data_IF_316080507506
#
_entry.id   IF_316080507506
#
_cell.length_a   1.000
_cell.length_b   1.000
_cell.length_c   1.000
_cell.angle_alpha   90.00
_cell.angle_beta   90.00
_cell.angle_gamma   90.00
#
_symmetry.space_group_name_H-M   'P 1'
#
loop_
_entity.id
_entity.type
_entity.pdbx_description
1 polymer ?
#
# COMPACT_ATOMS: atom_id res chain seq x y z
N UNK A 1 44.87 -10.27 -14.86
CA UNK A 1 43.63 -10.82 -14.33
C UNK A 1 42.47 -10.54 -13.19
N UNK A 2 42.83 -9.35 -12.81
CA UNK A 2 42.01 -8.03 -12.04
C UNK A 2 40.82 -7.60 -13.30
N UNK A 3 41.10 -7.12 -14.27
CA UNK A 3 40.68 -6.25 -15.00
C UNK A 3 39.60 -7.42 -15.65
N UNK A 4 39.87 -8.16 -16.30
CA UNK A 4 39.10 -9.49 -16.90
C UNK A 4 38.07 -10.07 -16.14
N UNK A 5 38.42 -10.34 -14.54
CA UNK A 5 37.11 -10.60 -13.67
C UNK A 5 36.22 -9.73 -13.37
N UNK A 6 36.61 -8.09 -13.42
CA UNK A 6 35.76 -7.15 -12.99
C UNK A 6 34.91 -6.50 -14.52
N UNK A 7 35.36 -6.64 -15.55
CA UNK A 7 34.83 -6.41 -17.27
C UNK A 7 33.57 -7.74 -16.91
N UNK A 8 33.88 -9.10 -16.78
CA UNK A 8 32.99 -10.36 -17.14
C UNK A 8 31.90 -9.86 -15.99
N UNK A 9 31.96 -9.85 -14.81
CA UNK A 9 31.26 -9.15 -13.67
C UNK A 9 30.29 -8.24 -14.24
N UNK A 10 31.03 -6.89 -14.46
CA UNK A 10 30.18 -5.85 -14.91
C UNK A 10 29.36 -6.54 -16.22
N UNK A 11 30.10 -7.06 -17.72
CA UNK A 11 28.72 -7.73 -18.76
C UNK A 11 27.94 -8.45 -17.48
N UNK A 12 27.63 -9.71 -17.11
CA UNK A 12 27.27 -10.96 -16.55
C UNK A 12 25.66 -9.71 -15.66
N UNK A 13 26.48 -8.61 -14.63
CA UNK A 13 25.15 -7.81 -13.99
C UNK A 13 24.28 -7.30 -15.50
N UNK A 14 25.31 -6.37 -16.55
CA UNK A 14 24.32 -6.02 -17.47
C UNK A 14 23.22 -6.91 -18.34
N UNK A 15 23.71 -7.92 -18.14
CA UNK A 15 22.79 -8.59 -18.88
C UNK A 15 22.20 -9.45 -18.25
N UNK A 16 21.79 -9.49 -17.06
CA UNK A 16 21.13 -9.82 -15.72
C UNK A 16 20.20 -8.79 -15.37
N UNK A 17 20.89 -7.35 -15.92
CA UNK A 17 19.67 -6.03 -15.49
C UNK A 17 18.69 -6.69 -16.84
N UNK A 18 19.50 -6.32 -18.11
CA UNK A 18 18.42 -6.16 -19.47
C UNK A 18 17.73 -7.32 -19.48
N UNK A 19 17.85 -8.64 -18.92
CA UNK A 19 17.42 -9.76 -18.78
C UNK A 19 16.44 -9.75 -17.59
N UNK A 20 16.07 -8.82 -16.96
CA UNK A 20 15.14 -8.73 -15.66
C UNK A 20 14.34 -7.24 -16.14
N UNK A 21 14.60 -6.93 -17.03
CA UNK A 21 13.60 -5.68 -16.90
C UNK A 21 12.00 -5.71 -17.45
N UNK A 22 12.00 -6.58 -18.30
CA UNK A 22 10.28 -7.26 -18.41
C UNK A 22 9.68 -7.53 -17.02
N UNK A 23 10.57 -8.18 -16.46
CA UNK A 23 10.11 -8.57 -15.15
C UNK A 23 9.84 -7.47 -14.03
N UNK A 24 10.73 -6.35 -14.19
CA UNK A 24 10.71 -5.04 -13.41
C UNK A 24 9.61 -4.02 -13.93
N UNK A 25 9.55 -4.22 -14.64
CA UNK A 25 8.39 -3.21 -15.66
C UNK A 25 6.95 -4.14 -15.25
N UNK A 26 6.82 -5.21 -15.06
CA UNK A 26 5.60 -6.11 -14.94
C UNK A 26 5.12 -5.64 -13.50
N UNK A 27 6.32 -6.07 -12.60
CA UNK A 27 5.99 -6.14 -10.73
C UNK A 27 5.83 -4.23 -10.64
N UNK A 28 6.44 -3.35 -11.50
CA UNK A 28 5.61 -2.27 -11.47
C UNK A 28 4.46 -1.64 -12.02
N UNK A 29 4.09 -2.56 -12.83
CA UNK A 29 2.76 -2.14 -13.34
C UNK A 29 1.97 -3.04 -12.18
N UNK A 30 1.77 -4.18 -11.87
CA UNK A 30 1.37 -4.60 -10.77
C UNK A 30 0.99 -3.83 -9.30
N UNK A 31 2.48 -3.05 -8.40
CA UNK A 31 2.71 -1.75 -7.70
C UNK A 31 1.74 -0.73 -7.96
N UNK A 32 1.94 -0.19 -9.63
CA UNK A 32 0.61 0.65 -9.87
C UNK A 32 -0.97 0.38 -9.61
N UNK A 33 -1.05 -0.50 -10.44
CA UNK A 33 -2.46 -1.60 -9.85
C UNK A 33 -3.06 -1.77 -8.48
N UNK A 34 -1.78 -1.69 -7.76
CA UNK A 34 -2.35 -2.14 -6.26
C UNK A 34 -2.42 -0.54 -5.68
N UNK A 35 -1.90 0.72 -6.30
CA UNK A 35 -1.94 1.48 -6.15
C UNK A 35 -3.23 2.27 -6.07
N UNK A 36 -3.87 2.34 -7.68
CA UNK A 36 -4.93 2.23 -8.05
C UNK A 36 -6.12 1.61 -7.17
N UNK A 37 -6.38 0.16 -6.27
CA UNK A 37 -6.78 -0.54 -5.57
C UNK A 37 -7.03 -0.01 -4.47
N UNK A 38 -6.12 0.69 -3.78
CA UNK A 38 -5.91 1.34 -2.85
C UNK A 38 -6.99 2.77 -2.94
N UNK A 39 -6.23 3.50 -3.80
CA UNK A 39 -7.29 5.10 -3.97
C UNK A 39 -8.85 4.32 -4.43
N UNK A 40 -9.08 3.42 -5.14
CA UNK A 40 -10.50 3.01 -5.69
C UNK A 40 -11.20 2.77 -4.46
N UNK A 41 -10.75 1.52 -3.25
CA UNK A 41 -10.86 1.25 -2.49
C UNK A 41 -11.32 2.17 -1.45
N UNK A 42 -10.59 3.35 -1.08
CA UNK A 42 -10.78 4.46 -0.49
C UNK A 42 -11.84 5.05 -0.77
N UNK A 43 -12.31 5.13 -1.88
CA UNK A 43 -13.31 6.02 -2.73
C UNK A 43 -14.61 5.07 -1.78
N UNK A 44 -14.85 4.19 -1.96
CA UNK A 44 -15.98 2.97 -1.95
C UNK A 44 -16.08 3.09 -0.04
N UNK A 45 -14.72 3.32 0.35
CA UNK A 45 -15.08 3.12 2.35
C UNK A 45 -15.99 4.63 2.57
N UNK A 46 -14.93 5.64 2.07
CA UNK A 46 -15.48 6.82 2.01
C UNK A 46 -17.28 7.64 1.89
N UNK A 47 -17.52 7.03 0.47
CA UNK A 47 -18.78 6.74 -0.04
C UNK A 47 -19.89 5.79 0.99
N UNK A 48 -19.22 5.11 1.97
CA UNK A 48 -20.04 4.39 2.35
C UNK A 48 -20.68 2.89 0.78
N UNK A 49 -19.52 2.70 -0.07
CA UNK A 49 -20.33 1.99 -0.92
C UNK A 49 -20.23 0.40 -1.14
N UNK A 50 -19.74 0.28 -0.01
CA UNK A 50 -18.52 -1.35 0.37
C UNK A 50 -19.91 -2.78 0.21
N UNK A 51 -21.27 -2.30 0.16
CA UNK A 51 -22.09 -3.31 0.58
C UNK A 51 -23.39 -2.35 -0.34
N UNK A 52 -23.20 -2.54 -1.41
CA UNK A 52 -24.11 -1.58 -2.49
C UNK A 52 -24.33 -3.08 -3.56
N UNK A 53 -23.45 -3.68 -3.83
CA UNK A 53 -23.52 -4.93 -4.79
C UNK A 53 -24.03 -6.58 -3.86
N UNK A 54 -24.84 -6.30 -3.94
CA UNK A 54 -25.69 -7.38 -2.60
C UNK A 54 -26.02 -8.92 -3.50
N UNK A 55 -26.09 -8.76 -4.87
CA UNK A 55 -25.69 -9.83 -5.68
C UNK A 55 -24.04 -10.77 -5.79
N UNK A 56 -23.91 -11.65 -5.62
CA UNK A 56 -22.71 -12.42 -6.14
C UNK A 56 -22.90 -13.00 -7.61
N UNK A 57 -22.30 -12.54 -8.53
CA UNK A 57 -22.01 -12.98 -9.32
C UNK A 57 -21.03 -13.49 -9.76
N UNK A 58 -20.73 -14.31 -9.64
CA UNK A 58 -19.53 -15.85 -9.62
C UNK A 58 -18.00 -14.87 -10.23
N UNK A 59 -18.30 -14.77 -11.85
CA UNK A 59 -17.89 -14.45 -12.88
C UNK A 59 -17.63 -12.72 -12.93
N UNK A 60 -18.30 -12.02 -12.09
CA UNK A 60 -17.69 -10.75 -12.81
C UNK A 60 -19.03 -10.09 -13.60
N UNK A 61 -20.04 -10.62 -13.64
CA UNK A 61 -21.08 -10.19 -14.83
C UNK A 61 -20.66 -8.37 -14.93
N UNK A 62 -21.10 -7.89 -16.16
CA UNK A 62 -21.55 -6.11 -16.67
C UNK A 62 -22.41 -5.65 -15.52
N UNK A 63 -22.23 -4.71 -14.95
CA UNK A 63 -22.94 -3.55 -14.13
C UNK A 63 -24.83 -3.85 -14.97
N UNK A 64 -25.54 -3.49 -14.23
CA UNK A 64 -26.59 -3.42 -14.91
C UNK A 64 -26.84 -2.40 -16.00
N UNK A 65 -27.21 -2.58 -17.30
CA UNK A 65 -27.14 -1.97 -18.32
C UNK A 65 -29.12 -1.40 -18.89
N UNK A 66 -29.50 -1.66 -18.19
CA UNK A 66 -30.83 -1.14 -18.68
C UNK A 66 -31.52 -0.96 -17.56
N UNK A 67 -32.29 0.17 -17.73
CA UNK A 67 -33.17 0.62 -16.26
C UNK A 67 -33.72 0.11 -15.36
N UNK A 68 -34.74 -1.18 -16.20
CA UNK A 68 -35.69 -2.16 -15.30
C UNK A 68 -34.20 -2.86 -14.63
N UNK A 69 -33.26 -3.52 -14.75
CA UNK A 69 -32.03 -4.22 -14.13
C UNK A 69 -31.80 -3.39 -12.82
N UNK A 70 -31.40 -1.52 -12.96
CA UNK A 70 -31.38 -0.99 -12.02
C UNK A 70 -31.61 -0.81 -11.09
N UNK A 71 -33.31 -0.96 -11.72
CA UNK A 71 -34.92 -0.75 -10.68
C UNK A 71 -34.85 -2.02 -9.72
N UNK A 72 -34.27 -3.57 -10.66
CA UNK A 72 -34.36 -4.55 -9.73
C UNK A 72 -33.58 -4.62 -8.95
N UNK A 73 -32.10 -4.57 -9.02
CA UNK A 73 -31.08 -4.28 -7.89
C UNK A 73 -31.24 -3.15 -7.07
N UNK A 74 -32.24 -2.11 -7.28
CA UNK A 74 -32.05 -1.28 -6.50
C UNK A 74 -33.40 -1.53 -5.02
N UNK A 75 -34.26 -2.11 -5.51
CA UNK A 75 -35.27 -2.76 -4.97
C UNK A 75 -34.66 -3.85 -4.18
N UNK A 76 -33.66 -4.81 -4.61
CA UNK A 76 -32.82 -5.55 -3.77
C UNK A 76 -32.02 -4.90 -2.78
N UNK A 77 -31.26 -3.65 -2.84
CA UNK A 77 -30.42 -2.98 -2.02
C UNK A 77 -31.62 -2.32 -0.36
N UNK A 78 -32.78 -2.04 -1.28
CA UNK A 78 -33.80 -1.53 -0.38
C UNK A 78 -33.62 -2.79 1.00
N UNK A 79 -34.08 -3.57 0.75
CA UNK A 79 -34.17 -4.75 1.89
C UNK A 79 -32.85 -4.86 2.52
N UNK A 80 -31.58 -4.23 2.51
CA UNK A 80 -30.43 -4.39 3.48
C UNK A 80 -30.54 -3.30 4.57
N UNK A 81 -29.85 -3.96 5.80
CA UNK A 81 -29.59 -2.42 6.66
C UNK A 81 -29.61 -1.27 6.11
N UNK A 82 -28.09 -1.37 5.74
CA UNK A 82 -27.69 -0.36 5.07
C UNK A 82 -28.74 0.95 4.43
N UNK A 83 -29.46 0.03 3.55
CA UNK A 83 -30.26 1.38 2.96
C UNK A 83 -31.27 2.20 3.91
N UNK A 84 -31.78 1.58 5.17
CA UNK A 84 -32.50 1.87 5.96
C UNK A 84 -31.74 2.91 6.83
N UNK A 85 -30.70 3.09 6.46
CA UNK A 85 -29.51 4.64 7.07
C UNK A 85 -29.64 5.66 6.05
N UNK A 86 -30.23 5.56 4.72
CA UNK A 86 -30.33 6.07 3.58
C UNK A 86 -31.20 5.83 2.74
N UNK A 87 -32.61 6.33 4.17
CA UNK A 87 -33.91 5.98 2.50
C UNK A 87 -34.25 7.24 1.33
N UNK A 88 -33.60 7.84 1.82
CA UNK A 88 -34.28 9.11 0.79
C UNK A 88 -33.21 8.79 -0.25
N UNK A 89 -32.27 7.82 -0.77
CA UNK A 89 -31.50 7.60 -1.96
C UNK A 89 -32.55 7.37 -2.93
N UNK A 90 -31.93 8.06 -4.17
CA UNK A 90 -32.39 8.15 -5.44
C UNK A 90 -31.70 6.70 -6.48
N UNK A 91 -32.41 6.24 -7.48
CA UNK A 91 -31.79 5.39 -8.27
C UNK A 91 -30.33 5.78 -8.95
N UNK A 92 -30.79 7.07 -9.15
CA UNK A 92 -28.96 8.02 -9.84
C UNK A 92 -28.14 7.38 -8.82
N UNK A 93 -28.35 7.60 -7.28
CA UNK A 93 -27.47 7.80 -6.08
C UNK A 93 -27.17 6.68 -5.96
N UNK A 94 -27.80 5.40 -5.97
CA UNK A 94 -27.33 4.15 -5.92
C UNK A 94 -26.67 3.76 -6.79
N UNK A 95 -26.22 4.12 -8.66
CA UNK A 95 -25.79 4.01 -9.36
C UNK A 95 -24.17 4.34 -9.03
N UNK A 96 -24.13 5.47 -8.39
CA UNK A 96 -22.80 5.82 -7.90
C UNK A 96 -22.01 4.77 -6.72
N UNK A 97 -22.98 4.71 -5.87
CA UNK A 97 -22.08 4.31 -5.23
C UNK A 97 -21.81 2.77 -5.58
N UNK A 98 -23.17 1.70 -6.29
CA UNK A 98 -22.71 0.73 -6.96
C UNK A 98 -21.37 1.19 -8.19
N UNK A 99 -21.09 1.78 -8.37
CA UNK A 99 -20.15 2.14 -9.47
C UNK A 99 -18.72 1.91 -9.00
N UNK A 100 -18.68 2.69 -7.68
CA UNK A 100 -17.19 2.45 -6.96
C UNK A 100 -16.96 1.64 -6.54
N UNK A 101 -17.98 0.48 -5.58
CA UNK A 101 -18.02 -0.96 -5.82
C UNK A 101 -17.64 -2.09 -6.65
N UNK A 102 -18.34 -2.18 -7.71
CA UNK A 102 -17.96 -2.90 -9.03
C UNK A 102 -16.73 -2.32 -9.80
N UNK A 103 -16.37 -1.07 -9.60
CA UNK A 103 -15.20 -0.80 -10.13
C UNK A 103 -13.87 -1.37 -9.11
N UNK A 104 -14.19 -1.08 -7.83
CA UNK A 104 -13.20 -1.82 -6.83
C UNK A 104 -13.41 -3.21 -7.06
N UNK A 105 -14.21 -3.93 -7.19
CA UNK A 105 -13.76 -5.37 -7.28
C UNK A 105 -13.70 -5.93 -8.82
N UNK A 106 -13.62 -5.30 -9.75
CA UNK A 106 -13.28 -5.51 -11.08
C UNK A 106 -11.92 -5.11 -10.48
N UNK A 107 -11.48 -3.95 -10.26
CA UNK A 107 -9.62 -3.93 -10.57
C UNK A 107 -8.75 -4.85 -9.76
N UNK A 108 -9.33 -5.27 -8.53
CA UNK A 108 -8.83 -6.07 -7.80
C UNK A 108 -8.43 -7.63 -8.41
N UNK A 109 -9.53 -7.80 -9.55
CA UNK A 109 -9.53 -9.17 -10.44
C UNK A 109 -8.71 -9.08 -11.24
N UNK A 110 -8.56 -7.92 -12.05
CA UNK A 110 -7.39 -7.46 -13.03
C UNK A 110 -6.30 -7.43 -12.16
N UNK A 111 -6.14 -6.93 -11.23
CA UNK A 111 -4.57 -7.03 -10.38
C UNK A 111 -3.99 -8.34 -10.88
N UNK A 112 -5.11 -9.57 -10.31
CA UNK A 112 -4.73 -10.80 -9.78
C UNK A 112 -4.46 -11.48 -10.98
N UNK A 113 -4.99 -11.18 -12.22
CA UNK A 113 -5.13 -11.88 -13.34
C UNK A 113 -3.11 -11.47 -14.18
N UNK A 114 -3.63 -10.22 -13.74
CA UNK A 114 -2.24 -9.39 -14.64
C UNK A 114 -0.77 -9.91 -13.43
N UNK A 115 -1.22 -10.29 -12.55
CA UNK A 115 -0.19 -10.68 -11.32
C UNK A 115 0.27 -12.24 -11.76
N UNK A 116 -0.87 -12.98 -11.82
CA UNK A 116 -0.58 -14.78 -12.02
C UNK A 116 -0.58 -15.19 -13.43
N UNK A 117 -1.11 -14.17 -14.66
CA UNK A 117 -0.73 -14.95 -15.76
C UNK A 117 0.82 -14.33 -16.60
N UNK A 118 1.48 -13.51 -16.06
CA UNK A 118 3.01 -12.99 -16.48
C UNK A 118 3.95 -14.15 -15.09
N UNK A 119 3.32 -14.23 -14.16
CA UNK A 119 3.64 -14.95 -13.08
C UNK A 119 3.80 -16.59 -13.92
N UNK A 120 3.15 -17.23 -14.26
CA UNK A 120 2.52 -18.35 -15.08
C UNK A 120 3.76 -17.97 -16.00
N UNK A 121 3.74 -17.01 -17.11
CA UNK A 121 4.64 -17.20 -17.81
C UNK A 121 6.13 -17.17 -18.15
N UNK A 122 6.44 -16.41 -17.05
CA UNK A 122 8.01 -15.75 -15.99
C UNK A 122 8.82 -17.18 -15.65
N UNK A 123 7.74 -17.93 -15.13
CA UNK A 123 8.17 -19.58 -14.27
C UNK A 123 8.16 -20.40 -15.07
N UNK A 124 7.34 -20.67 -15.97
CA UNK A 124 7.66 -21.64 -17.49
C UNK A 124 9.02 -21.25 -18.48
N UNK A 125 8.96 -19.96 -18.50
CA UNK A 125 9.97 -19.42 -19.58
C UNK A 125 11.33 -19.27 -18.65
N UNK A 126 11.58 -20.12 -17.19
CA UNK A 126 12.48 -19.88 -16.04
C UNK A 126 13.17 -18.26 -16.38
N UNK A 127 12.56 -17.52 -16.82
CA UNK A 127 12.94 -16.06 -16.42
C UNK A 127 12.66 -15.14 -15.19
N UNK A 128 12.66 -16.14 -14.04
CA UNK A 128 12.43 -15.84 -13.14
C UNK A 128 13.70 -15.93 -11.81
N UNK A 129 14.22 -15.11 -11.28
CA UNK A 129 15.84 -15.21 -10.49
C UNK A 129 15.28 -16.27 -9.51
N UNK A 130 16.09 -17.30 -9.01
CA UNK A 130 15.44 -18.19 -7.72
C UNK A 130 15.54 -17.75 -6.53
N UNK A 131 16.20 -16.63 -6.28
CA UNK A 131 15.41 -15.55 -4.60
C UNK A 131 14.57 -14.68 -4.84
N UNK A 132 14.00 -14.93 -5.95
CA UNK A 132 12.26 -13.98 -6.11
C UNK A 132 11.54 -15.61 -5.75
N UNK A 133 11.57 -16.23 -5.80
CA UNK A 133 10.28 -17.69 -5.42
C UNK A 133 9.79 -17.28 -4.39
N UNK A 134 10.44 -17.51 -3.35
CA UNK A 134 10.04 -17.09 -1.81
C UNK A 134 9.13 -15.93 -1.89
N UNK A 135 9.70 -14.69 -2.28
CA UNK A 135 9.04 -13.51 -2.45
C UNK A 135 7.60 -13.03 -3.34
N UNK A 136 7.53 -14.40 -4.40
CA UNK A 136 6.51 -14.18 -5.36
C UNK A 136 5.34 -15.36 -4.93
N UNK A 137 6.02 -16.12 -4.30
CA UNK A 137 5.23 -17.40 -3.77
C UNK A 137 3.84 -16.59 -2.28
N UNK A 138 4.89 -16.20 -1.65
CA UNK A 138 4.10 -14.91 -0.82
C UNK A 138 3.14 -14.53 -1.03
N UNK A 139 3.36 -13.12 -2.31
CA UNK A 139 2.77 -12.27 -2.96
C UNK A 139 1.53 -12.77 -3.23
N UNK A 140 1.81 -13.92 -3.86
CA UNK A 140 0.75 -15.18 -4.87
C UNK A 140 -0.55 -15.51 -3.74
N UNK A 141 0.42 -15.98 -2.30
CA UNK A 141 -0.36 -16.76 -1.14
C UNK A 141 -1.50 -15.55 -0.44
N UNK A 142 -0.77 -14.68 -0.39
CA UNK A 142 -1.64 -13.25 0.03
C UNK A 142 -2.88 -12.85 -0.96
N UNK A 143 -2.40 -13.11 -2.10
CA UNK A 143 -3.45 -12.58 -3.09
C UNK A 143 -5.05 -13.40 -3.64
N UNK A 144 -4.12 -14.82 -3.45
CA UNK A 144 -4.81 -15.59 -3.59
C UNK A 144 -6.05 -15.96 -2.32
N UNK A 145 -5.41 -16.23 -0.91
CA UNK A 145 -6.20 -16.16 0.25
C UNK A 145 -7.47 -15.06 0.02
N UNK A 146 -6.70 -13.07 -0.17
CA UNK A 146 -8.02 -12.68 -0.64
C UNK A 146 -8.89 -12.63 -1.49
N UNK A 147 -8.57 -13.23 -2.39
CA UNK A 147 -9.13 -13.67 -3.67
C UNK A 147 -10.33 -14.57 -3.18
N UNK A 148 -9.67 -16.14 -2.60
CA UNK A 148 -10.70 -17.00 -2.26
C UNK A 148 -11.71 -16.90 -0.91
N UNK A 149 -10.97 -15.98 -0.26
CA UNK A 149 -11.76 -15.90 1.13
C UNK A 149 -13.06 -14.43 1.17
N UNK A 150 -13.54 -14.22 0.16
CA UNK A 150 -14.42 -12.82 0.18
C UNK A 150 -15.42 -13.65 1.17
N UNK A 151 -15.89 -14.17 1.96
CA UNK A 151 -17.04 -14.27 2.70
C UNK A 151 -17.47 -13.87 3.92
N UNK A 152 -18.41 -13.20 4.19
CA UNK A 152 -18.60 -12.09 4.78
C UNK A 152 -18.16 -11.78 6.15
N UNK A 153 -17.35 -12.62 6.85
CA UNK A 153 -16.52 -12.71 8.32
C UNK A 153 -15.01 -12.07 8.14
N UNK A 154 -14.63 -11.65 7.15
CA UNK A 154 -13.28 -11.15 7.05
C UNK A 154 -13.70 -9.64 6.99
N UNK A 155 -15.08 -9.39 6.33
CA UNK A 155 -15.42 -7.91 5.91
C UNK A 155 -15.49 -7.43 7.31
N UNK A 156 -16.73 -7.85 8.43
CA UNK A 156 -16.94 -8.13 9.78
C UNK A 156 -15.36 -7.76 11.09
N UNK A 157 -14.66 -8.64 10.52
CA UNK A 157 -12.87 -9.14 11.23
C UNK A 157 -12.49 -6.89 10.81
N UNK A 158 -12.44 -7.22 9.49
CA UNK A 158 -11.70 -5.98 9.21
C UNK A 158 -12.18 -4.44 8.89
N UNK A 159 -13.64 -4.82 9.47
CA UNK A 159 -13.89 -3.19 9.58
C UNK A 159 -14.06 -3.10 11.38
N UNK A 160 -14.30 -4.31 12.12
CA UNK A 160 -14.24 -4.43 13.29
C UNK A 160 -12.55 -3.98 14.05
N UNK A 161 -12.14 -4.30 13.39
CA UNK A 161 -9.92 -4.20 13.27
C UNK A 161 -10.11 -2.58 12.44
N UNK A 162 -10.75 -2.49 11.63
CA UNK A 162 -10.54 -1.11 11.13
C UNK A 162 -11.08 -0.30 11.42
N UNK A 163 -12.53 -0.19 12.48
CA UNK A 163 -12.89 0.59 13.32
C UNK A 163 -12.10 0.68 15.07
N UNK A 164 -11.41 -0.11 14.94
CA UNK A 164 -10.51 0.03 15.85
C UNK A 164 -8.38 0.39 15.65
N UNK A 165 -8.55 0.52 14.35
CA UNK A 165 -7.39 1.29 13.99
C UNK A 165 -7.66 2.43 12.65
N UNK A 166 -9.06 2.59 12.53
CA UNK A 166 -9.64 4.15 11.90
C UNK A 166 -10.23 4.52 13.51
N UNK A 167 -9.72 4.81 14.42
CA UNK A 167 -10.53 5.41 16.11
C UNK A 167 -11.79 6.02 15.29
N UNK A 168 -12.98 5.39 15.55
CA UNK A 168 -14.50 6.32 15.87
C UNK A 168 -13.93 7.82 15.64
N UNK A 169 -14.43 7.98 14.74
CA UNK A 169 -14.60 9.67 14.19
C UNK A 169 -13.50 10.26 14.57
N UNK A 170 -12.37 10.05 14.11
CA UNK A 170 -11.40 10.62 14.72
C UNK A 170 -10.87 11.83 13.86
N UNK A 171 -11.32 11.89 12.57
CA UNK A 171 -10.50 12.69 11.62
C UNK A 171 -12.42 13.93 11.66
N UNK A 172 -13.28 13.77 12.27
CA UNK A 172 -14.55 14.61 12.40
C UNK A 172 -14.28 15.24 14.02
N UNK A 173 -13.86 14.24 14.41
CA UNK A 173 -13.72 15.29 16.49
C UNK A 173 -12.90 16.02 16.48
N UNK A 174 -11.58 16.49 15.35
CA UNK A 174 -10.95 17.64 15.96
C UNK A 174 -10.62 18.10 14.50
N UNK A 175 -11.10 19.41 14.20
CA UNK A 175 -10.91 19.69 12.52
C UNK A 175 -10.38 21.30 12.99
N UNK A 176 -9.71 20.96 13.62
CA UNK A 176 -9.10 22.56 14.31
C UNK A 176 -6.95 22.11 14.08
N UNK A 177 -6.60 23.41 13.92
CA UNK A 177 -4.76 22.98 13.75
C UNK A 177 -4.83 24.55 14.22
N UNK A 178 -3.53 24.73 14.92
CA UNK A 178 -2.75 23.84 15.61
C UNK A 178 -3.16 23.19 16.92
N UNK A 179 -4.14 23.55 17.52
CA UNK A 179 -4.84 22.60 18.82
C UNK A 179 -5.88 21.87 18.33
N UNK A 180 -5.69 21.04 19.20
CA UNK A 180 -7.35 19.82 18.55
C UNK A 180 -7.91 20.02 20.16
N UNK A 181 -8.92 20.67 19.25
CA UNK A 181 -10.09 21.34 20.60
C UNK A 181 -9.33 22.49 21.49
N UNK A 182 -9.25 22.18 22.82
CA UNK A 182 -8.97 23.07 23.69
C UNK A 182 -7.14 22.60 23.87
N UNK A 183 -6.77 21.78 23.66
CA UNK A 183 -5.81 21.27 23.61
C UNK A 183 -4.63 21.43 22.46
N UNK A 184 -2.58 21.37 22.99
CA UNK A 184 -2.38 21.34 21.68
C UNK A 184 -1.93 20.17 21.64
N UNK A 185 -1.80 19.26 21.68
CA UNK A 185 -1.60 17.19 21.95
C UNK A 185 -2.41 16.35 22.91
N UNK A 186 -2.97 16.06 22.78
CA UNK A 186 -4.01 14.92 23.50
C UNK A 186 -2.85 13.53 24.19
N UNK A 187 -2.54 13.45 25.55
CA UNK A 187 -1.88 12.93 26.19
C UNK A 187 -1.96 11.40 25.32
N UNK A 188 -0.20 10.79 25.23
CA UNK A 188 -0.61 9.27 24.46
C UNK A 188 -0.20 9.48 22.93
N UNK A 189 0.10 10.53 22.03
CA UNK A 189 0.30 10.65 20.52
C UNK A 189 1.92 10.31 20.32
N UNK A 190 3.09 10.54 21.39
CA UNK A 190 4.51 10.67 21.21
C UNK A 190 4.92 9.11 20.85
N UNK A 191 4.23 8.09 20.86
CA UNK A 191 4.85 7.12 21.29
C UNK A 191 5.29 6.18 19.61
N UNK A 192 4.91 6.59 18.39
CA UNK A 192 5.77 6.06 16.78
C UNK A 192 6.09 7.00 16.36
N UNK A 193 6.08 8.21 16.52
CA UNK A 193 7.09 9.14 15.19
C UNK A 193 8.42 8.83 15.08
N UNK A 194 8.45 8.98 16.68
CA UNK A 194 10.34 8.78 17.07
C UNK A 194 11.20 8.29 15.97
N UNK A 195 10.94 6.88 15.97
CA UNK A 195 11.68 6.13 15.36
C UNK A 195 12.68 6.92 13.97
N UNK A 196 11.44 6.96 13.21
CA UNK A 196 12.05 7.28 11.87
C UNK A 196 12.80 8.93 11.82
N UNK A 197 11.56 9.62 11.93
CA UNK A 197 11.83 11.07 12.43
C UNK A 197 13.56 11.06 13.07
N UNK A 198 13.67 10.53 14.42
CA UNK A 198 15.23 10.26 14.90
C UNK A 198 16.15 9.57 13.93
N UNK A 199 16.02 8.76 13.17
CA UNK A 199 17.14 8.37 12.40
C UNK A 199 17.23 9.02 11.45
N UNK A 200 16.51 10.14 10.66
CA UNK A 200 16.73 10.90 10.32
C UNK A 200 17.50 11.83 10.34
N UNK A 201 17.23 12.43 12.35
CA UNK A 201 18.25 13.49 12.46
C UNK A 201 19.50 12.71 13.30
N UNK A 202 19.65 11.84 13.26
CA UNK A 202 20.89 10.99 13.48
C UNK A 202 22.00 11.02 11.94
N UNK A 203 21.21 10.73 11.03
CA UNK A 203 21.55 10.37 9.26
C UNK A 203 22.65 11.81 8.92
N UNK A 204 21.98 12.90 9.77
CA UNK A 204 21.77 14.47 9.25
C UNK A 204 23.37 15.01 9.75
N UNK A 205 23.80 14.03 11.27
CA UNK A 205 24.96 14.55 11.44
C UNK A 205 25.96 14.69 10.41
N UNK A 206 26.83 15.92 10.50
CA UNK A 206 27.73 16.02 9.47
C UNK A 206 28.90 14.74 9.54
N UNK A 207 29.21 14.42 10.63
CA UNK A 207 29.88 13.21 11.10
C UNK A 207 29.53 12.21 10.06
N UNK A 208 28.28 11.89 9.72
CA UNK A 208 27.48 10.46 9.64
C UNK A 208 27.01 10.66 7.86
N UNK A 209 26.69 12.09 7.65
CA UNK A 209 26.30 12.21 6.37
C UNK A 209 27.24 12.51 5.32
N UNK A 210 28.48 12.47 5.36
CA UNK A 210 29.29 12.68 4.26
C UNK A 210 30.02 11.08 3.95
N UNK A 211 29.94 10.23 4.99
CA UNK A 211 29.79 8.70 4.92
C UNK A 211 28.68 8.06 4.27
N UNK A 212 27.45 8.34 4.34
CA UNK A 212 26.45 7.86 3.29
C UNK A 212 26.51 7.95 1.78
N UNK A 213 25.90 6.37 1.08
CA UNK A 213 26.24 6.13 -0.18
C UNK A 213 25.18 7.31 -0.95
N UNK A 214 25.44 8.04 -2.19
CA UNK A 214 24.56 9.03 -2.77
C UNK A 214 23.35 8.70 -2.75
N UNK A 215 22.72 6.91 -3.46
CA UNK A 215 21.88 6.52 -3.38
C UNK A 215 20.76 6.52 -2.20
N UNK A 216 21.67 6.56 -1.19
CA UNK A 216 21.11 6.45 0.31
C UNK A 216 20.38 7.66 1.20
N UNK A 217 21.28 8.73 0.56
CA UNK A 217 21.11 10.04 0.79
C UNK A 217 19.76 10.20 0.22
N UNK A 218 19.25 10.14 -1.39
CA UNK A 218 18.58 10.09 -2.23
C UNK A 218 17.10 9.76 -1.63
N UNK A 219 17.25 8.55 -0.97
CA UNK A 219 16.54 8.08 -0.40
C UNK A 219 16.09 8.64 1.12
N UNK A 220 16.47 8.84 1.56
CA UNK A 220 16.46 9.44 3.04
C UNK A 220 15.33 10.89 2.62
N UNK A 221 16.10 11.34 2.08
CA UNK A 221 15.35 12.97 1.56
C UNK A 221 14.11 12.73 0.82
N UNK A 222 14.05 11.89 0.13
CA UNK A 222 12.56 11.36 -0.15
C UNK A 222 11.31 11.19 0.34
N UNK A 223 12.00 10.05 1.22
CA UNK A 223 11.25 9.40 2.79
C UNK A 223 10.81 11.18 3.46
N UNK A 224 12.14 11.74 3.60
CA UNK A 224 10.92 13.22 4.40
C UNK A 224 10.49 13.90 3.49
N UNK A 225 10.57 14.02 2.41
CA UNK A 225 9.82 14.44 1.66
C UNK A 225 8.66 13.96 1.22
N UNK A 226 8.18 12.56 1.08
CA UNK A 226 6.77 12.09 1.14
C UNK A 226 6.09 12.26 2.76
N UNK A 227 7.22 12.35 3.85
CA UNK A 227 6.60 12.44 5.16
C UNK A 227 5.89 13.51 5.64
N UNK A 228 7.02 14.58 5.14
CA UNK A 228 6.20 15.90 5.15
C UNK A 228 4.95 16.25 4.45
N UNK A 229 5.27 15.22 3.08
CA UNK A 229 3.84 15.62 2.20
C UNK A 229 2.45 15.48 2.41
N UNK A 230 2.43 14.50 3.55
CA UNK A 230 1.52 13.20 4.14
C UNK A 230 1.15 14.20 5.23
N UNK A 231 1.74 14.42 6.22
CA UNK A 231 1.55 15.73 7.35
C UNK A 231 0.75 16.69 6.67
N UNK A 232 0.57 17.30 5.54
CA UNK A 232 0.54 18.33 4.87
C UNK A 232 -0.74 18.17 4.32
N UNK A 233 -0.64 16.91 3.89
CA UNK A 233 -2.61 16.22 3.30
C UNK A 233 -3.08 15.92 4.31
N UNK A 234 -2.67 15.32 5.15
CA UNK A 234 -3.52 14.98 6.97
C UNK A 234 -4.00 16.21 7.23
N UNK A 235 -3.19 17.49 7.28
CA UNK A 235 -3.43 18.73 7.96
C UNK A 235 -4.32 19.45 7.15
N UNK A 236 -4.19 19.43 6.10
CA UNK A 236 -5.67 19.81 4.54
C UNK A 236 -6.32 19.09 4.63
N UNK A 237 -6.71 17.54 5.13
CA UNK A 237 -7.92 17.02 4.88
C UNK A 237 -8.54 17.11 5.78
N UNK A 238 -7.79 17.19 7.71
CA UNK A 238 -8.45 17.80 8.49
C UNK A 238 -9.53 19.38 8.41
N UNK A 239 -8.79 20.26 7.77
CA UNK A 239 -8.86 21.33 7.91
C UNK A 239 -10.13 21.85 6.71
N UNK A 240 -10.29 20.84 6.16
CA UNK A 240 -11.47 21.10 4.61
C UNK A 240 -12.56 20.26 5.07
N UNK A 241 -12.78 19.39 6.48
CA UNK A 241 -13.69 18.56 6.74
C UNK A 241 -13.84 16.98 5.95
N UNK A 242 -12.67 16.55 5.81
CA UNK A 242 -12.43 15.24 4.88
C UNK A 242 -13.18 15.32 3.66
N UNK A 243 -12.29 16.18 2.33
CA UNK A 243 -13.21 15.98 1.14
C UNK A 243 -12.62 14.46 0.92
N UNK A 244 -13.56 14.08 0.02
CA UNK A 244 -13.19 12.67 -0.50
C UNK A 244 -12.02 12.60 -1.23
N UNK A 245 -11.44 13.90 -2.43
CA UNK A 245 -10.44 13.96 -2.96
C UNK A 245 -9.39 13.84 -2.40
N UNK A 246 -9.11 15.01 -1.12
CA UNK A 246 -8.06 14.96 -0.16
C UNK A 246 -8.11 13.79 0.44
N UNK A 247 -9.21 13.28 1.28
CA UNK A 247 -9.03 12.08 1.87
C UNK A 247 -8.47 10.74 1.14
N UNK A 248 -8.71 10.48 -0.13
CA UNK A 248 -8.00 9.24 -1.30
C UNK A 248 -6.87 10.25 -1.30
N UNK A 249 -6.02 10.93 -1.79
CA UNK A 249 -5.03 11.72 -2.19
C UNK A 249 -4.03 11.24 -0.72
N UNK A 250 -4.65 11.58 0.86
CA UNK A 250 -4.22 11.06 1.97
C UNK A 250 -3.76 9.65 1.62
N UNK A 251 -4.67 8.77 1.63
CA UNK A 251 -4.94 7.39 1.73
C UNK A 251 -3.38 6.98 0.57
N UNK A 252 -3.77 7.56 -0.69
CA UNK A 252 -2.10 7.09 -1.46
C UNK A 252 -1.28 7.33 -1.61
N UNK A 253 -1.13 8.84 -0.71
CA UNK A 253 0.22 9.37 -0.37
C UNK A 253 1.00 8.15 0.64
N UNK A 254 0.36 7.77 1.66
CA UNK A 254 0.14 6.49 2.87
C UNK A 254 1.58 5.66 2.20
N UNK A 255 0.74 5.44 0.75
CA UNK A 255 1.48 4.03 0.24
C UNK A 255 2.59 4.79 -0.69
N UNK A 256 3.07 5.88 -1.09
CA UNK A 256 3.72 6.68 -1.96
C UNK A 256 5.34 6.30 0.28
N UNK A 257 4.80 7.35 0.86
CA UNK A 257 5.35 6.96 1.95
C UNK A 257 6.30 5.92 2.30
N UNK A 258 4.74 4.50 2.63
CA UNK A 258 5.87 3.46 3.02
C UNK A 258 6.62 2.95 1.77
N UNK A 259 6.32 2.96 0.38
CA UNK A 259 7.31 2.76 -0.78
C UNK A 259 9.07 3.55 -0.40
N UNK A 260 9.12 4.95 -0.09
CA UNK A 260 10.06 5.23 0.06
C UNK A 260 10.88 5.00 1.46
N UNK A 261 9.43 4.45 2.51
CA UNK A 261 10.60 4.40 3.67
C UNK A 261 11.33 2.72 3.19
N UNK A 262 10.35 1.71 2.52
CA UNK A 262 11.31 0.12 2.46
C UNK A 262 12.26 0.71 1.09
N UNK A 263 12.18 1.57 0.36
CA UNK A 263 13.32 2.17 -0.17
C UNK A 263 14.30 2.90 0.12
N UNK A 264 14.37 3.24 1.00
CA UNK A 264 15.31 3.84 2.49
C UNK A 264 15.84 2.36 3.25
N UNK A 265 15.21 1.96 3.53
CA UNK A 265 15.20 0.46 4.31
C UNK A 265 16.54 -0.17 3.26
N UNK A 266 16.11 -0.58 2.62
CA UNK A 266 16.87 -0.61 1.24
C UNK A 266 17.91 0.19 1.29
N UNK A 267 18.16 0.81 0.48
CA UNK A 267 19.67 1.32 0.45
C UNK A 267 20.61 1.46 1.54
N UNK A 268 20.13 1.28 2.77
CA UNK A 268 20.40 1.50 3.87
C UNK A 268 21.33 -0.03 4.18
N UNK A 269 20.94 -1.33 3.77
CA UNK A 269 21.41 -2.05 3.94
C UNK A 269 22.45 -2.93 4.42
N UNK A 270 23.58 -1.76 3.61
CA UNK A 270 25.14 -1.61 3.28
C UNK A 270 25.50 -1.75 5.45
N UNK A 271 24.30 -0.51 5.62
CA UNK A 271 24.78 -0.08 7.31
C UNK A 271 24.22 -1.05 8.04
N UNK A 272 23.62 -2.67 8.00
CA UNK A 272 23.36 -3.64 8.60
C UNK A 272 25.20 -3.96 9.59
N UNK A 273 24.63 -3.81 11.04
CA UNK A 273 25.84 -4.35 11.68
C UNK A 273 25.53 -6.03 10.92
N UNK A 274 27.20 -6.32 10.25
CA UNK A 274 28.11 -7.21 9.97
C UNK A 274 27.63 -8.71 11.48
N UNK A 275 26.54 -8.89 11.78
CA UNK A 275 26.07 -9.78 12.98
C UNK A 275 25.86 -11.04 12.31
N UNK A 276 27.52 -11.65 12.48
CA UNK A 276 27.42 -12.81 13.03
C UNK A 276 29.10 -13.56 12.54
N UNK A 277 30.05 -12.46 12.31
CA UNK A 277 32.09 -13.24 11.87
C UNK A 277 32.22 -12.24 12.99
N UNK A 278 32.40 -11.32 13.30
CA UNK A 278 32.86 -10.63 14.48
C UNK A 278 33.39 -11.17 15.80
N UNK A 279 32.56 -12.05 16.50
CA UNK A 279 32.39 -12.97 17.61
C UNK A 279 33.22 -13.62 17.64
N UNK A 280 33.33 -14.50 16.65
CA UNK A 280 33.64 -15.62 16.23
C UNK A 280 35.56 -14.88 16.28
N UNK A 281 35.73 -14.32 15.30
CA UNK A 281 36.91 -13.74 15.44
C UNK A 281 37.98 -12.94 16.54
N UNK A 282 36.85 -12.87 17.83
CA UNK A 282 37.74 -12.15 18.77
C UNK A 282 38.30 -13.32 19.50
N UNK A 283 37.10 -14.51 19.30
CA UNK A 283 36.96 -16.14 20.44
C UNK A 283 38.47 -16.50 19.69
N UNK A 284 38.82 -16.27 18.13
CA UNK A 284 40.15 -16.81 18.22
C UNK A 284 41.33 -16.61 18.19
N UNK A 285 41.21 -15.34 18.42
CA UNK A 285 42.23 -14.16 18.84
C UNK A 285 42.62 -14.35 20.26
N UNK A 286 41.35 -15.05 21.02
CA UNK A 286 42.04 -14.72 22.44
C UNK A 286 41.81 -15.88 23.16
N UNK A 287 42.53 -17.22 21.83
CA UNK A 287 43.24 -18.57 22.85
C UNK A 287 44.76 -17.95 22.66
N UNK A 288 44.81 -18.20 23.73
CA UNK A 288 46.90 -18.06 24.12
C UNK A 288 47.70 -19.07 23.15
#
# INVERSE_FOLDING_TARGET
SLNAATTNLSRATLENVTANRPVAWWLMGCAGMVGAMVAVGGATRLTRSGLSMVTWKPHGGLPPITDQEWADEFELYKKFPEFQQRQHMTVDDFKQIYFWEYSHRMLGRTVGLAFAAPLAYFLIRKRIPKEMYGRLAALFGLGAFQWLHRSATVLAITIASGAFVAGIDAGMAYNTFPKMGDQWLPDGMFDMEVLITGAYALARNPNVWWQIPAPAKTALNLNVAAAAGQVMLGISTLLNCVPIPLAIAHQTGALVLMTSTVYTLHTLRFARPLGYKWASSIKQASKP
#
